data_IF_622301422416
#
_entry.id   IF_622301422416
#
_cell.length_a   1.000
_cell.length_b   1.000
_cell.length_c   1.000
_cell.angle_alpha   90.00
_cell.angle_beta   90.00
_cell.angle_gamma   90.00
#
_symmetry.space_group_name_H-M   'P 1'
#
loop_
_entity.id
_entity.type
_entity.pdbx_description
1 polymer ?
#
# COMPACT_ATOMS: atom_id res chain seq x y z
N UNK A 1 -7.49 11.81 9.27
CA UNK A 1 -7.52 10.56 8.84
C UNK A 1 -8.41 9.55 8.74
N UNK A 2 -8.86 8.79 7.81
CA UNK A 2 -9.88 7.60 7.24
C UNK A 2 -8.77 6.24 7.70
N UNK A 3 -9.31 5.50 8.49
CA UNK A 3 -8.26 4.24 8.51
C UNK A 3 -9.19 3.09 8.36
N UNK A 4 -9.17 2.56 7.49
CA UNK A 4 -9.84 1.43 7.24
C UNK A 4 -10.13 -0.13 8.28
N UNK A 5 -10.72 -0.92 7.90
CA UNK A 5 -11.00 -2.00 9.00
C UNK A 5 -9.73 -2.52 9.35
N UNK A 6 -8.96 -3.15 10.52
CA UNK A 6 -7.97 -3.90 10.62
C UNK A 6 -7.96 -5.18 9.69
N UNK A 7 -7.04 -5.33 9.06
CA UNK A 7 -6.72 -7.01 8.42
C UNK A 7 -5.47 -7.14 8.94
N UNK A 8 -5.31 -8.86 9.20
CA UNK A 8 -4.08 -9.71 9.41
C UNK A 8 -3.03 -8.60 10.53
N UNK A 9 -3.77 -7.61 11.19
CA UNK A 9 -3.26 -6.71 12.31
C UNK A 9 -2.73 -5.55 12.02
N UNK A 10 -3.01 -4.79 10.70
CA UNK A 10 -2.74 -3.69 9.88
C UNK A 10 -4.33 -3.13 9.36
N UNK A 11 -4.30 -1.92 9.46
CA UNK A 11 -4.88 -0.90 8.76
C UNK A 11 -4.73 0.17 8.01
N UNK A 12 -5.40 0.35 6.59
CA UNK A 12 -4.61 1.49 5.73
C UNK A 12 -5.52 2.23 6.45
N UNK A 13 -4.29 3.31 6.19
CA UNK A 13 -4.46 4.73 6.49
C UNK A 13 -3.93 5.83 5.30
N UNK A 14 -5.08 6.43 5.25
CA UNK A 14 -5.06 8.36 4.16
C UNK A 14 -4.18 9.25 4.94
N UNK A 15 -3.00 9.74 4.28
CA UNK A 15 -2.71 11.08 4.84
C UNK A 15 -2.03 11.80 3.80
N UNK A 16 -2.37 12.96 3.57
CA UNK A 16 -1.82 13.94 2.56
C UNK A 16 -2.38 13.25 1.25
N UNK A 17 -3.23 12.63 0.60
CA UNK A 17 -3.48 11.94 -0.40
C UNK A 17 -3.29 10.75 -1.00
N UNK A 18 -2.26 10.03 0.11
CA UNK A 18 -1.14 8.68 -0.17
C UNK A 18 -1.45 8.21 1.00
N UNK A 19 -1.36 6.55 0.71
CA UNK A 19 -2.08 5.64 1.51
C UNK A 19 -0.46 5.01 2.06
N UNK A 20 -0.99 4.20 3.34
CA UNK A 20 0.08 3.83 4.02
C UNK A 20 -0.64 2.60 5.14
N UNK A 21 0.33 2.06 6.13
CA UNK A 21 -0.85 1.51 6.61
C UNK A 21 -0.28 1.58 8.26
N UNK A 22 -1.07 1.58 9.26
CA UNK A 22 -0.95 1.59 10.77
C UNK A 22 -1.16 -0.01 11.59
N UNK A 23 -0.27 0.14 12.64
CA UNK A 23 -0.53 -1.27 13.82
C UNK A 23 -2.45 -0.82 14.31
N UNK A 24 -2.46 -1.53 15.34
CA UNK A 24 -3.19 -1.97 16.25
C UNK A 24 -3.08 -0.49 17.16
N UNK A 25 -2.12 0.10 17.58
CA UNK A 25 -1.40 1.07 18.51
C UNK A 25 -2.35 2.46 17.73
N UNK A 26 -1.79 2.45 16.49
CA UNK A 26 -2.34 3.89 15.51
C UNK A 26 -0.55 3.92 15.04
N UNK A 27 0.38 3.33 14.92
CA UNK A 27 1.35 3.44 15.12
C UNK A 27 1.96 3.05 13.29
N UNK A 28 2.77 4.10 12.64
CA UNK A 28 2.73 3.75 11.01
C UNK A 28 3.84 2.79 11.13
N UNK A 29 3.24 1.84 10.32
CA UNK A 29 4.16 0.29 9.97
C UNK A 29 4.72 0.87 8.69
N UNK A 30 3.89 1.03 8.21
CA UNK A 30 4.41 1.40 6.27
C UNK A 30 3.84 2.67 5.76
N UNK A 31 4.67 3.63 5.74
CA UNK A 31 5.00 5.16 5.26
C UNK A 31 3.49 5.29 4.07
N UNK A 32 2.96 6.47 4.35
CA UNK A 32 1.95 6.67 3.19
C UNK A 32 3.29 7.56 1.73
N UNK A 33 2.75 6.46 0.32
CA UNK A 33 3.64 6.25 -0.35
C UNK A 33 3.33 5.96 -1.25
N UNK A 34 1.71 5.38 -1.27
CA UNK A 34 1.32 4.54 -2.61
C UNK A 34 0.07 5.55 -2.91
N UNK A 35 -0.74 5.62 -3.85
CA UNK A 35 -1.57 6.27 -4.63
C UNK A 35 -2.89 5.27 -4.04
N UNK A 36 -2.86 3.98 -4.02
CA UNK A 36 -4.17 3.34 -3.44
C UNK A 36 -3.62 2.31 -2.69
N UNK A 37 -3.74 1.22 -2.10
CA UNK A 37 -3.72 0.39 -0.91
C UNK A 37 -4.82 -0.82 -0.57
N UNK A 38 -4.63 -1.53 -0.82
CA UNK A 38 -5.95 -2.46 -0.50
C UNK A 38 -5.72 -3.25 0.91
N UNK A 39 -6.52 -3.71 1.44
CA UNK A 39 -6.35 -4.36 2.87
C UNK A 39 -5.86 -5.46 2.60
N UNK A 40 -4.73 -6.13 3.92
CA UNK A 40 -4.31 -7.36 3.93
C UNK A 40 -5.03 -8.55 3.75
N UNK A 41 -4.57 -9.77 3.04
CA UNK A 41 -5.09 -10.89 2.78
C UNK A 41 -3.80 -12.03 2.71
N UNK A 42 -4.00 -13.57 3.16
CA UNK A 42 -2.80 -14.11 2.73
C UNK A 42 -1.10 -13.42 2.84
N UNK A 43 -1.24 -12.58 3.94
CA UNK A 43 -0.11 -11.57 4.52
C UNK A 43 0.56 -10.66 3.30
N UNK A 44 -0.29 -10.51 2.14
CA UNK A 44 -0.04 -9.78 0.71
C UNK A 44 -1.49 -8.74 0.77
N UNK A 45 -0.99 -7.19 0.60
CA UNK A 45 -1.49 -6.12 0.32
C UNK A 45 -1.28 -5.80 -0.94
N UNK A 46 -2.82 -5.49 -2.07
CA UNK A 46 -2.05 -4.90 -3.25
C UNK A 46 -1.71 -3.53 -3.39
N UNK A 47 -0.91 -2.85 -3.61
CA UNK A 47 -0.85 -1.38 -3.85
C UNK A 47 -0.22 -0.96 -5.27
N UNK A 48 -0.19 0.57 -5.15
CA UNK A 48 -0.06 1.29 -6.69
C UNK A 48 0.55 2.99 -6.35
N UNK A 49 1.05 3.08 -7.59
CA UNK A 49 2.07 4.27 -7.39
C UNK A 49 1.80 4.56 -8.85
N UNK A 50 2.68 6.07 -8.95
CA UNK A 50 2.41 6.30 -10.37
C UNK A 50 3.33 5.33 -11.41
N UNK A 51 3.58 4.49 -11.33
CA UNK A 51 4.71 3.77 -12.48
C UNK A 51 3.87 2.38 -12.27
N UNK A 52 3.14 2.10 -11.48
CA UNK A 52 2.83 0.57 -11.10
C UNK A 52 1.56 -0.04 -10.53
N UNK A 53 1.43 -1.36 -10.37
CA UNK A 53 0.74 -1.86 -9.13
C UNK A 53 1.69 -3.12 -9.08
N UNK A 54 1.51 -3.62 -7.59
CA UNK A 54 2.26 -4.81 -7.10
C UNK A 54 1.60 -4.95 -6.02
N UNK A 55 2.20 -6.20 -5.36
CA UNK A 55 2.30 -6.45 -3.95
C UNK A 55 2.91 -6.47 -2.91
N UNK A 56 2.87 -5.81 -1.41
CA UNK A 56 3.51 -5.95 -0.59
C UNK A 56 3.74 -6.74 0.62
N UNK A 57 4.25 -7.08 1.08
CA UNK A 57 3.94 -7.78 2.49
C UNK A 57 3.71 -7.40 3.64
N UNK A 58 3.42 -7.74 5.12
CA UNK A 58 3.01 -6.87 6.18
C UNK A 58 4.38 -5.59 6.94
N UNK A 59 5.60 -5.91 6.00
CA UNK A 59 6.71 -4.42 6.68
C UNK A 59 7.05 -3.65 5.41
N UNK A 60 5.87 -4.12 4.31
CA UNK A 60 6.17 -3.09 3.32
C UNK A 60 6.75 -3.39 2.21
N UNK A 61 7.85 -4.54 2.29
CA UNK A 61 8.72 -5.13 1.21
C UNK A 61 7.65 -5.81 -0.04
N UNK A 62 7.99 -4.68 -1.35
CA UNK A 62 7.98 -5.58 -2.54
C UNK A 62 7.98 -6.82 -2.56
N UNK A 63 6.73 -7.88 -2.72
CA UNK A 63 6.85 -9.04 -3.55
C UNK A 63 7.07 -8.84 -4.79
N UNK A 64 6.29 -8.56 -5.34
CA UNK A 64 6.11 -8.40 -7.11
C UNK A 64 5.53 -6.78 -7.44
N UNK A 65 5.72 -6.21 -8.37
CA UNK A 65 5.79 -4.87 -9.30
C UNK A 65 5.58 -5.50 -10.70
N UNK A 66 4.52 -4.67 -11.12
CA UNK A 66 4.61 -4.66 -12.39
C UNK A 66 4.61 -3.50 -13.23
N UNK A 67 5.49 -2.75 -13.63
CA UNK A 67 5.62 -1.45 -13.96
C UNK A 67 4.62 -1.51 -15.18
N UNK A 68 3.50 -0.47 -14.99
CA UNK A 68 3.21 -0.21 -16.23
C UNK A 68 3.78 1.08 -17.35
N UNK A 69 5.21 0.24 -18.10
CA UNK A 69 5.75 0.90 -18.99
C UNK A 69 4.70 2.37 -19.24
N UNK A 70 5.07 3.96 -19.28
CA UNK A 70 4.62 4.59 -20.10
C UNK A 70 4.80 4.73 -21.48
N UNK A 71 3.75 4.41 -22.44
CA UNK A 71 4.09 4.36 -23.65
C UNK A 71 5.03 5.36 -24.43
N UNK A 72 6.29 5.24 -24.57
CA UNK A 72 7.29 6.14 -24.73
C UNK A 72 6.93 6.38 -26.02
N UNK A 73 5.56 7.52 -26.59
CA UNK A 73 6.08 7.45 -28.12
C UNK A 73 6.97 8.50 -28.41
N UNK A 74 7.38 7.92 -29.34
CA UNK A 74 8.65 8.58 -29.86
C UNK A 74 8.61 9.82 -30.47
#
# INVERSE_FOLDING_TARGET
>A
MRADGFSEGLAGVRINGKHGFIDKTGQIVIEPQFISASQFSNGLAAVADQTGTGYIDKSGKIIFWDMIYPLIIN
#
